data_IF_673951204377
#
_entry.id   IF_673951204377
#
_cell.length_a   1.000
_cell.length_b   1.000
_cell.length_c   1.000
_cell.angle_alpha   90.00
_cell.angle_beta   90.00
_cell.angle_gamma   90.00
#
_symmetry.space_group_name_H-M   'P 1'
#
loop_
_entity.id
_entity.type
_entity.pdbx_description
1 polymer ?
#
# COMPACT_ATOMS: atom_id res chain seq x y z
N UNK A 1 10.65 -25.45 -6.13
CA UNK A 1 10.42 -25.29 -7.91
C UNK A 1 11.50 -24.36 -8.15
N UNK A 2 12.36 -24.36 -7.24
CA UNK A 2 13.89 -23.02 -6.91
C UNK A 2 15.04 -24.16 -7.98
N UNK A 3 15.06 -25.13 -8.51
CA UNK A 3 15.86 -25.92 -9.19
C UNK A 3 15.33 -25.67 -10.48
N UNK A 4 13.98 -26.01 -10.81
CA UNK A 4 13.51 -26.04 -12.33
C UNK A 4 13.84 -24.69 -12.68
N UNK A 5 13.52 -23.72 -12.18
CA UNK A 5 13.61 -22.02 -12.47
C UNK A 5 14.88 -21.86 -12.78
N UNK A 6 16.01 -22.21 -11.96
CA UNK A 6 17.77 -22.17 -12.73
C UNK A 6 17.87 -23.06 -13.50
N UNK A 7 17.38 -24.13 -14.05
CA UNK A 7 17.60 -25.16 -15.01
C UNK A 7 17.44 -23.91 -16.09
N UNK A 8 16.05 -23.64 -16.13
CA UNK A 8 15.63 -22.49 -17.51
C UNK A 8 16.49 -21.70 -17.50
N UNK A 9 16.40 -20.67 -16.42
CA UNK A 9 17.75 -19.55 -16.62
C UNK A 9 18.70 -19.91 -17.08
N UNK A 10 19.38 -20.85 -16.90
CA UNK A 10 20.71 -21.49 -17.79
C UNK A 10 20.37 -21.49 -19.31
N UNK A 11 19.52 -22.39 -19.57
CA UNK A 11 18.80 -22.64 -20.62
C UNK A 11 18.85 -21.12 -21.67
N UNK A 12 18.28 -20.30 -21.36
CA UNK A 12 17.71 -18.72 -21.52
C UNK A 12 19.16 -18.41 -21.59
N UNK A 13 19.66 -17.81 -20.43
CA UNK A 13 21.18 -17.50 -20.64
C UNK A 13 21.85 -18.02 -22.16
N UNK A 14 22.58 -19.46 -22.53
CA UNK A 14 22.83 -20.10 -23.31
C UNK A 14 22.48 -20.40 -24.56
N UNK A 15 21.11 -20.01 -24.26
CA UNK A 15 20.41 -19.48 -26.01
C UNK A 15 20.93 -18.03 -26.26
N UNK A 16 20.83 -17.25 -25.37
CA UNK A 16 21.21 -15.52 -25.53
C UNK A 16 22.48 -15.57 -25.48
N UNK A 17 24.00 -16.00 -25.53
CA UNK A 17 24.81 -16.21 -25.94
C UNK A 17 25.14 -16.76 -27.45
N UNK A 18 23.82 -17.53 -28.22
CA UNK A 18 23.94 -17.80 -29.12
C UNK A 18 24.38 -19.80 -29.07
N UNK A 19 23.88 -20.25 -28.03
CA UNK A 19 24.27 -21.67 -28.08
C UNK A 19 22.75 -22.15 -28.65
N UNK A 20 23.04 -22.97 -29.58
CA UNK A 20 22.09 -24.27 -30.04
C UNK A 20 21.38 -25.04 -28.90
N UNK A 21 19.96 -24.91 -29.04
CA UNK A 21 18.66 -25.71 -28.24
C UNK A 21 19.46 -26.86 -27.60
N UNK A 22 19.78 -27.77 -28.18
CA UNK A 22 19.85 -28.98 -27.32
C UNK A 22 21.57 -29.13 -26.49
N UNK A 23 22.37 -28.09 -27.08
CA UNK A 23 23.31 -28.03 -26.16
C UNK A 23 23.21 -26.87 -25.30
N UNK A 24 22.32 -25.96 -24.62
CA UNK A 24 22.31 -25.29 -24.08
C UNK A 24 21.23 -26.06 -22.86
N UNK A 25 20.51 -27.37 -23.53
CA UNK A 25 20.07 -27.81 -22.65
C UNK A 25 21.05 -29.10 -21.97
N UNK A 26 22.16 -28.78 -22.53
CA UNK A 26 22.71 -30.12 -22.16
C UNK A 26 24.09 -29.40 -20.98
N UNK A 27 24.38 -28.40 -21.47
CA UNK A 27 24.43 -27.22 -20.16
C UNK A 27 24.36 -27.05 -19.26
N UNK A 28 23.30 -26.90 -19.29
CA UNK A 28 22.37 -26.31 -17.93
C UNK A 28 21.96 -27.44 -17.23
N UNK A 29 22.18 -28.26 -17.44
CA UNK A 29 21.88 -29.40 -16.71
C UNK A 29 22.30 -29.65 -16.57
N UNK A 30 24.26 -30.11 -16.87
CA UNK A 30 25.65 -29.73 -16.24
C UNK A 30 25.57 -29.07 -14.78
N UNK A 31 25.16 -28.08 -15.55
CA UNK A 31 25.39 -26.60 -14.50
C UNK A 31 24.64 -26.58 -13.04
N UNK A 32 23.46 -27.29 -13.81
CA UNK A 32 22.35 -27.66 -12.38
C UNK A 32 22.96 -28.77 -11.46
N UNK A 33 23.33 -29.88 -11.76
CA UNK A 33 23.70 -31.31 -11.25
C UNK A 33 25.07 -30.35 -10.32
N UNK A 34 25.91 -29.62 -10.91
CA UNK A 34 27.42 -28.96 -10.22
C UNK A 34 26.95 -28.32 -9.24
N UNK A 35 25.68 -27.46 -9.37
CA UNK A 35 25.57 -26.48 -8.21
C UNK A 35 24.75 -26.69 -7.71
N UNK A 36 24.43 -28.03 -7.47
CA UNK A 36 23.36 -29.11 -6.12
C UNK A 36 21.78 -28.83 -6.70
N UNK A 37 21.27 -27.99 -7.84
CA UNK A 37 19.88 -28.33 -8.41
C UNK A 37 19.60 -29.05 -8.88
N UNK A 38 18.19 -29.90 -8.05
CA UNK A 38 17.61 -31.26 -9.24
C UNK A 38 18.60 -32.04 -9.23
N UNK A 39 19.70 -32.51 -8.57
CA UNK A 39 20.75 -33.58 -8.26
C UNK A 39 20.40 -35.21 -8.55
N UNK A 40 19.23 -35.40 -7.68
CA UNK A 40 18.56 -36.60 -7.58
C UNK A 40 17.63 -37.28 -8.63
N UNK A 41 16.94 -36.09 -9.13
CA UNK A 41 16.36 -35.74 -9.92
C UNK A 41 17.02 -36.22 -11.85
N UNK A 42 17.77 -35.34 -11.78
CA UNK A 42 18.52 -35.08 -13.17
C UNK A 42 19.36 -36.25 -13.36
N UNK A 43 19.65 -36.60 -12.44
CA UNK A 43 20.73 -38.29 -12.37
C UNK A 43 19.89 -39.16 -12.64
N UNK A 44 19.03 -39.63 -12.08
CA UNK A 44 17.77 -41.04 -12.32
C UNK A 44 17.11 -40.66 -13.78
N UNK A 45 16.71 -39.49 -13.89
CA UNK A 45 15.95 -38.96 -15.24
C UNK A 45 16.49 -38.28 -15.84
N UNK A 46 18.15 -38.61 -16.51
CA UNK A 46 18.36 -37.11 -17.41
C UNK A 46 17.60 -36.90 -18.79
N UNK A 47 17.46 -38.42 -19.21
CA UNK A 47 16.77 -38.51 -20.66
C UNK A 47 15.32 -38.31 -20.92
N UNK A 48 14.85 -38.53 -19.56
CA UNK A 48 13.45 -37.99 -19.75
C UNK A 48 13.12 -36.49 -19.80
N UNK A 49 13.98 -35.80 -18.69
CA UNK A 49 14.15 -34.67 -18.23
C UNK A 49 14.81 -33.79 -19.73
N UNK A 50 15.90 -34.18 -20.40
CA UNK A 50 16.05 -33.79 -21.69
C UNK A 50 14.68 -33.93 -22.83
N UNK A 51 14.39 -34.72 -22.94
CA UNK A 51 13.59 -35.01 -23.82
C UNK A 51 12.59 -34.12 -23.76
N UNK A 52 11.83 -34.03 -22.23
CA UNK A 52 10.81 -32.88 -21.58
C UNK A 52 11.26 -31.22 -22.19
N UNK A 53 12.35 -31.45 -22.30
CA UNK A 53 12.74 -29.50 -22.28
C UNK A 53 13.33 -29.52 -23.79
N UNK A 54 13.89 -30.76 -24.47
CA UNK A 54 13.57 -30.06 -26.15
C UNK A 54 12.31 -29.85 -26.76
N UNK A 55 11.16 -31.16 -26.45
CA UNK A 55 9.94 -30.80 -26.73
C UNK A 55 8.85 -29.96 -26.11
N UNK A 56 9.41 -29.87 -24.89
CA UNK A 56 8.49 -29.00 -23.94
C UNK A 56 8.53 -27.52 -23.93
N UNK A 57 9.76 -27.16 -24.17
CA UNK A 57 10.38 -26.03 -23.87
C UNK A 57 9.94 -25.03 -25.26
N UNK A 58 9.26 -24.38 -25.03
CA UNK A 58 9.11 -22.61 -25.41
C UNK A 58 9.33 -21.57 -24.56
N UNK A 59 10.64 -20.94 -25.27
CA UNK A 59 10.76 -19.84 -24.19
C UNK A 59 10.17 -18.39 -24.59
N UNK A 60 9.27 -18.56 -25.85
CA UNK A 60 8.44 -17.07 -25.63
C UNK A 60 7.33 -17.28 -24.59
N UNK A 61 6.85 -18.40 -24.49
CA UNK A 61 5.66 -18.92 -23.98
C UNK A 61 6.42 -18.80 -22.11
N UNK A 62 7.39 -19.22 -21.97
CA UNK A 62 8.04 -19.10 -20.89
C UNK A 62 8.28 -17.49 -19.56
N UNK A 63 8.91 -16.87 -21.14
CA UNK A 63 8.98 -15.30 -20.92
C UNK A 63 7.95 -14.35 -21.09
N UNK A 64 6.74 -14.61 -21.62
CA UNK A 64 5.55 -14.14 -21.39
C UNK A 64 4.62 -14.30 -20.41
N UNK A 65 4.85 -15.62 -19.65
CA UNK A 65 4.52 -16.01 -18.16
C UNK A 65 4.89 -15.08 -17.28
N UNK A 66 6.23 -14.95 -17.33
CA UNK A 66 7.41 -14.36 -16.55
C UNK A 66 7.43 -13.02 -16.42
N UNK A 67 6.66 -12.43 -17.38
CA UNK A 67 6.58 -11.13 -17.47
C UNK A 67 4.72 -10.64 -16.98
N UNK A 68 4.07 -11.75 -17.35
CA UNK A 68 2.77 -11.20 -17.04
C UNK A 68 2.55 -12.01 -15.63
N UNK A 69 3.27 -12.53 -14.47
CA UNK A 69 3.44 -12.53 -13.41
C UNK A 69 4.27 -11.31 -12.13
N UNK A 70 5.25 -11.04 -13.21
CA UNK A 70 5.97 -9.73 -13.18
C UNK A 70 4.85 -8.60 -12.99
N UNK A 71 4.24 -8.15 -14.14
CA UNK A 71 3.18 -7.09 -14.19
C UNK A 71 2.28 -7.72 -13.26
N UNK A 72 1.53 -8.94 -12.87
CA UNK A 72 0.10 -8.88 -12.02
C UNK A 72 1.41 -8.26 -10.21
N UNK A 73 2.33 -8.71 -10.02
CA UNK A 73 2.83 -8.74 -9.05
C UNK A 73 3.31 -6.99 -8.79
N UNK A 74 3.60 -6.36 -9.82
CA UNK A 74 3.38 -4.74 -9.74
C UNK A 74 2.30 -3.99 -9.58
N UNK A 75 0.67 -4.78 -10.42
CA UNK A 75 -0.08 -3.95 -9.99
C UNK A 75 -0.58 -4.04 -8.67
N UNK A 76 -0.58 -5.48 -7.59
CA UNK A 76 -0.99 -5.96 -6.97
C UNK A 76 0.23 -5.17 -5.01
N UNK A 77 1.15 -4.84 -5.44
CA UNK A 77 1.99 -3.81 -4.94
C UNK A 77 1.65 -2.57 -4.80
N UNK A 78 1.53 -2.17 -6.14
CA UNK A 78 1.38 -0.37 -6.40
C UNK A 78 0.09 -0.22 -5.81
N UNK A 79 -1.33 -1.37 -5.64
CA UNK A 79 -2.35 -0.88 -5.51
C UNK A 79 -2.50 -1.00 -3.81
N UNK A 80 -1.40 -2.13 -3.46
CA UNK A 80 -1.53 -1.88 -1.77
C UNK A 80 -0.70 -0.80 -1.52
N UNK A 81 0.26 -0.09 -1.87
CA UNK A 81 1.09 1.26 -1.29
C UNK A 81 0.23 2.06 -1.67
N UNK A 82 -1.04 2.81 -2.71
CA UNK A 82 -1.64 3.51 -3.05
C UNK A 82 -2.74 3.54 -1.66
N UNK A 83 -3.50 2.73 -1.37
CA UNK A 83 -4.17 2.25 -0.27
C UNK A 83 -3.63 2.40 1.10
N UNK A 84 -2.61 2.16 1.18
CA UNK A 84 -1.68 2.22 2.59
C UNK A 84 -1.75 4.00 2.88
N UNK A 85 -0.66 4.70 1.83
CA UNK A 85 -0.71 6.46 1.42
C UNK A 85 -1.79 7.02 1.91
N UNK A 86 -3.01 6.55 0.56
CA UNK A 86 -4.14 7.55 0.90
C UNK A 86 -4.51 7.33 1.96
N UNK A 87 -5.26 6.10 3.14
CA UNK A 87 -5.48 6.06 4.43
C UNK A 87 -4.84 6.85 5.43
N UNK A 88 -3.13 6.99 5.17
CA UNK A 88 -2.59 7.50 6.19
C UNK A 88 -2.84 9.04 5.79
N UNK A 89 -2.77 9.45 5.25
CA UNK A 89 -2.62 11.05 4.67
C UNK A 89 -4.56 11.38 5.24
N UNK A 90 -5.24 10.53 4.69
CA UNK A 90 -6.89 11.19 5.07
C UNK A 90 -7.10 11.00 6.39
N UNK A 91 -6.22 10.11 7.26
CA UNK A 91 -6.61 10.11 8.69
C UNK A 91 -5.74 11.39 9.75
N UNK A 92 -4.23 11.56 8.83
CA UNK A 92 -3.68 13.25 9.49
C UNK A 92 -4.09 14.00 9.25
N UNK A 93 -5.00 14.46 7.63
CA UNK A 93 -5.79 15.56 7.33
C UNK A 93 -7.05 15.51 8.48
N UNK A 94 -7.65 14.59 8.49
CA UNK A 94 -9.05 14.59 9.32
C UNK A 94 -8.32 15.02 10.77
N UNK A 95 -7.63 14.13 11.13
CA UNK A 95 -7.48 14.63 12.62
C UNK A 95 -7.27 15.93 12.59
N UNK A 96 -6.38 16.32 11.90
CA UNK A 96 -5.71 17.81 12.26
C UNK A 96 -7.29 18.81 12.19
N UNK A 97 -8.11 18.51 10.89
CA UNK A 97 -9.08 19.05 10.92
C UNK A 97 -9.82 19.09 12.09
N UNK A 98 -10.73 17.67 12.37
CA UNK A 98 -11.25 17.38 13.76
C UNK A 98 -11.00 17.83 15.05
N UNK A 99 -9.77 18.36 15.26
CA UNK A 99 -8.81 18.89 16.44
C UNK A 99 -8.85 20.35 16.63
N UNK A 100 -8.73 20.86 15.10
CA UNK A 100 -8.68 22.07 15.35
C UNK A 100 -10.73 23.02 15.53
N UNK A 101 -11.56 22.14 14.63
CA UNK A 101 -12.51 22.74 14.73
C UNK A 101 -13.40 22.08 15.89
N UNK A 102 -12.66 20.83 16.88
CA UNK A 102 -13.36 20.56 18.14
C UNK A 102 -13.30 21.69 18.84
N UNK A 103 -11.57 22.42 18.60
CA UNK A 103 -11.48 23.19 20.17
C UNK A 103 -11.65 24.25 19.47
N UNK A 104 -11.95 24.89 18.48
CA UNK A 104 -12.70 26.02 18.10
C UNK A 104 -14.14 26.13 19.00
N UNK A 105 -14.86 25.41 18.57
CA UNK A 105 -16.30 24.74 18.86
C UNK A 105 -16.49 24.37 20.31
N UNK A 106 -15.43 23.97 21.43
CA UNK A 106 -15.36 23.84 22.63
C UNK A 106 -15.37 25.27 23.22
N UNK A 107 -14.12 26.01 22.63
CA UNK A 107 -13.82 27.28 23.36
C UNK A 107 -15.39 27.95 23.27
N UNK A 108 -16.00 28.43 22.30
CA UNK A 108 -17.04 28.79 21.77
C UNK A 108 -18.14 28.59 22.88
N UNK A 109 -18.28 27.33 22.92
CA UNK A 109 -19.08 26.47 23.90
C UNK A 109 -18.91 27.05 25.45
N UNK A 110 -17.94 26.98 25.90
CA UNK A 110 -17.31 27.51 26.94
C UNK A 110 -17.44 28.73 27.48
N UNK A 111 -17.47 29.55 26.17
CA UNK A 111 -17.69 31.35 26.58
C UNK A 111 -19.13 31.70 26.83
N UNK A 112 -20.10 30.57 25.70
CA UNK A 112 -21.84 30.70 25.84
C UNK A 112 -21.91 30.64 27.37
N UNK A 113 -21.32 29.70 27.76
CA UNK A 113 -21.69 28.96 28.75
C UNK A 113 -21.12 29.78 30.58
N UNK A 114 -20.13 30.53 30.29
CA UNK A 114 -19.75 31.42 31.01
C UNK A 114 -20.26 32.96 31.25
N UNK A 115 -20.91 33.22 29.83
CA UNK A 115 -21.96 34.32 29.42
C UNK A 115 -23.13 34.41 29.94
N UNK A 116 -23.80 33.25 29.93
CA UNK A 116 -24.96 32.53 30.54
C UNK A 116 -25.06 32.58 32.10
N UNK A 117 -23.82 32.28 32.96
CA UNK A 117 -23.78 32.35 34.08
C UNK A 117 -23.54 33.60 34.58
N UNK A 118 -22.85 34.91 33.89
CA UNK A 118 -22.89 36.16 33.58
C UNK A 118 -23.92 36.64 33.86
N UNK A 119 -25.13 35.82 32.90
CA UNK A 119 -26.22 36.97 33.33
C UNK A 119 -27.20 36.08 34.18
N UNK A 120 -27.20 35.32 34.41
CA UNK A 120 -27.71 34.91 36.04
C UNK A 120 -26.76 35.03 37.23
N UNK A 121 -25.74 36.13 37.31
CA UNK A 121 -25.32 37.18 38.31
C UNK A 121 -25.33 38.20 38.10
N UNK A 122 -26.68 38.29 37.33
CA UNK A 122 -27.53 39.95 37.13
C UNK A 122 -25.99 41.24 36.36
N UNK A 123 -25.49 40.38 35.48
CA UNK A 123 -24.34 41.30 35.00
C UNK A 123 -24.98 42.29 33.81
N UNK A 124 -24.96 43.12 33.49
CA UNK A 124 -25.56 44.32 32.57
C UNK A 124 -24.71 43.43 30.72
N UNK A 125 -25.26 43.54 29.95
CA UNK A 125 -25.01 43.20 28.94
C UNK A 125 -23.40 44.21 28.29
N UNK A 126 -23.58 45.47 28.27
CA UNK A 126 -22.61 46.36 28.85
C UNK A 126 -21.29 45.65 29.93
N UNK A 127 -21.40 45.25 30.53
CA UNK A 127 -20.44 44.89 31.30
C UNK A 127 -19.87 43.43 31.16
N UNK A 128 -20.31 42.34 30.48
CA UNK A 128 -19.94 41.18 29.65
C UNK A 128 -19.60 41.20 27.93
N UNK A 129 -19.78 42.55 27.53
CA UNK A 129 -19.77 42.75 26.02
C UNK A 129 -17.67 43.46 26.31
N UNK A 130 -17.66 43.84 27.56
CA UNK A 130 -16.23 44.24 27.94
C UNK A 130 -14.90 43.57 27.62
N UNK A 131 -15.28 41.93 27.71
CA UNK A 131 -14.69 40.88 27.76
C UNK A 131 -15.31 39.46 26.31
N UNK A 132 -16.46 39.77 26.45
CA UNK A 132 -16.89 38.79 25.05
C UNK A 132 -17.62 39.21 23.95
N UNK A 133 -17.10 38.93 22.99
CA UNK A 133 -17.80 39.87 21.69
C UNK A 133 -19.63 40.12 21.73
N UNK A 134 -19.89 41.14 21.24
CA UNK A 134 -21.28 41.67 20.95
C UNK A 134 -21.60 40.41 20.11
N UNK A 135 -21.35 39.49 19.26
CA UNK A 135 -22.37 38.42 18.49
C UNK A 135 -22.08 37.10 19.46
N UNK A 136 -21.15 36.86 20.76
CA UNK A 136 -21.38 35.74 21.01
C UNK A 136 -22.38 36.20 22.95
N UNK A 137 -22.45 37.49 22.90
CA UNK A 137 -23.77 38.12 23.98
C UNK A 137 -25.08 38.05 23.59
N UNK A 138 -25.44 38.69 21.96
CA UNK A 138 -26.60 38.32 21.68
C UNK A 138 -26.76 37.23 21.22
N UNK A 139 -26.38 36.33 21.32
CA UNK A 139 -26.48 34.49 20.61
C UNK A 139 -27.46 33.94 21.88
N UNK A 140 -26.59 34.37 23.11
CA UNK A 140 -26.87 33.61 24.73
C UNK A 140 -28.32 34.66 24.84
N UNK A 141 -28.42 35.90 24.46
CA UNK A 141 -29.87 37.03 24.59
C UNK A 141 -30.99 36.19 24.02
N UNK A 142 -30.46 35.89 22.53
CA UNK A 142 -31.83 35.37 21.04
C UNK A 142 -32.32 33.93 21.53
N UNK A 143 -31.08 33.35 22.63
CA UNK A 143 -31.70 31.93 22.99
C UNK A 143 -31.95 31.71 24.11
N UNK A 144 -31.98 32.86 25.06
CA UNK A 144 -33.04 33.30 26.24
C UNK A 144 -34.28 33.44 26.00
N UNK A 145 -34.27 34.67 24.68
CA UNK A 145 -36.15 34.90 24.32
C UNK A 145 -36.59 33.85 23.76
N UNK A 146 -36.08 32.58 23.46
CA UNK A 146 -36.97 31.84 22.11
C UNK A 146 -37.76 30.42 23.48
N UNK A 147 -37.48 30.95 24.87
CA UNK A 147 -38.12 30.05 25.88
C UNK A 147 -39.56 30.65 26.35
#
# INVERSE_FOLDING_TARGET
>A
LKGYAKLVEYIRENIAQGMEKEESVDTAVGRCIEEGYLVDYLRQHIGEARGMLLSGFNQEIYEKGLREEGWEAGIEEGRKAGIAEGREAGIEEGRKVGIAEGRENGIKEGDLRAIRNMFDLGLSEEQISQKYSKELVEQVLQETTKI
#
